data_IF_489129605873
#
_entry.id   IF_489129605873
#
_cell.length_a   1.000
_cell.length_b   1.000
_cell.length_c   1.000
_cell.angle_alpha   90.00
_cell.angle_beta   90.00
_cell.angle_gamma   90.00
#
_symmetry.space_group_name_H-M   'P 1'
#
loop_
_entity.id
_entity.type
_entity.pdbx_description
1 polymer ?
#
# COMPACT_ATOMS: atom_id res chain seq x y z
N UNK A 1 -11.41 1.85 52.53
CA UNK A 1 -10.20 2.17 52.41
C UNK A 1 -10.06 2.59 50.94
N UNK A 2 -8.89 2.98 50.58
CA UNK A 2 -8.39 3.71 48.94
C UNK A 2 -9.03 2.86 48.23
N UNK A 3 -8.85 1.74 48.25
CA UNK A 3 -9.29 0.52 47.70
C UNK A 3 -10.78 0.58 46.87
N UNK A 4 -11.77 0.32 48.45
CA UNK A 4 -12.97 0.34 47.94
C UNK A 4 -13.44 1.52 47.42
N UNK A 5 -13.15 2.81 47.60
CA UNK A 5 -13.10 4.13 47.06
C UNK A 5 -13.25 3.95 45.19
N UNK A 6 -11.71 3.65 45.22
CA UNK A 6 -11.55 2.78 44.12
C UNK A 6 -12.79 2.05 42.60
N UNK A 7 -12.97 1.21 43.44
CA UNK A 7 -13.71 0.16 42.76
C UNK A 7 -14.90 0.66 42.53
N UNK A 8 -15.36 1.62 43.96
CA UNK A 8 -17.03 2.36 43.80
C UNK A 8 -16.71 3.10 42.80
N UNK A 9 -15.88 3.86 42.87
CA UNK A 9 -15.44 5.05 41.14
C UNK A 9 -15.82 3.93 40.19
N UNK A 10 -15.27 2.90 39.98
CA UNK A 10 -15.50 1.85 38.62
C UNK A 10 -16.88 1.22 38.25
N UNK A 11 -17.53 1.20 39.22
CA UNK A 11 -19.03 0.71 39.59
C UNK A 11 -20.04 2.28 39.23
N UNK A 12 -19.57 2.49 39.77
CA UNK A 12 -20.42 3.72 40.29
C UNK A 12 -20.70 4.99 38.88
N UNK A 13 -19.41 4.71 37.88
CA UNK A 13 -18.86 6.05 37.08
C UNK A 13 -20.43 5.81 35.66
N UNK A 14 -21.12 7.05 35.69
CA UNK A 14 -21.52 6.68 34.55
C UNK A 14 -21.14 6.88 33.24
N UNK A 15 -20.53 5.96 33.07
CA UNK A 15 -19.73 6.02 31.62
C UNK A 15 -20.96 6.11 30.04
N UNK A 16 -20.86 8.11 30.69
CA UNK A 16 -21.10 8.47 29.27
C UNK A 16 -20.57 8.45 27.57
N UNK A 17 -20.80 7.12 26.58
CA UNK A 17 -20.13 6.97 25.76
C UNK A 17 -19.94 8.19 25.12
N UNK A 18 -18.41 8.44 24.48
CA UNK A 18 -18.36 9.33 23.84
C UNK A 18 -19.31 9.41 23.01
N UNK A 19 -19.87 10.47 22.64
CA UNK A 19 -21.25 10.53 21.55
C UNK A 19 -20.33 10.18 19.74
N UNK A 20 -21.14 9.60 19.42
CA UNK A 20 -20.60 8.88 17.99
C UNK A 20 -20.42 10.05 17.34
N UNK A 21 -18.85 9.75 17.49
CA UNK A 21 -18.30 11.26 16.63
C UNK A 21 -18.37 11.02 15.16
N UNK A 22 -19.94 12.28 15.13
CA UNK A 22 -20.06 12.44 13.85
C UNK A 22 -18.56 13.67 13.09
N UNK A 23 -18.26 12.83 12.31
CA UNK A 23 -17.58 13.77 10.85
C UNK A 23 -17.88 15.00 11.25
N UNK A 24 -17.24 16.07 11.42
CA UNK A 24 -17.61 17.19 11.24
C UNK A 24 -15.94 17.65 10.77
N UNK A 25 -16.26 18.47 9.39
CA UNK A 25 -15.63 19.21 8.01
C UNK A 25 -14.38 19.77 8.94
N UNK A 26 -15.10 20.42 9.98
CA UNK A 26 -15.06 21.60 10.51
C UNK A 26 -13.68 21.15 11.38
N UNK A 27 -13.39 19.57 12.25
CA UNK A 27 -12.48 18.98 12.63
C UNK A 27 -11.16 18.88 12.21
N UNK A 28 -11.29 19.10 10.63
CA UNK A 28 -10.13 18.91 9.81
C UNK A 28 -9.04 19.38 10.35
N UNK A 29 -8.06 19.58 10.56
CA UNK A 29 -6.73 20.28 10.77
C UNK A 29 -6.66 20.60 9.56
N UNK A 30 -6.18 22.04 9.73
CA UNK A 30 -5.83 22.72 8.19
C UNK A 30 -4.95 22.07 7.97
N UNK A 31 -4.62 21.54 6.52
CA UNK A 31 -2.60 21.34 6.31
C UNK A 31 -2.09 22.38 6.25
N UNK A 32 -0.83 22.11 7.48
CA UNK A 32 0.02 23.41 7.64
C UNK A 32 0.97 23.69 7.25
N UNK A 33 1.16 22.62 5.66
CA UNK A 33 1.98 23.20 4.53
C UNK A 33 1.52 22.70 3.53
N UNK A 34 0.54 23.59 2.27
CA UNK A 34 0.01 23.15 1.22
C UNK A 34 1.37 23.45 -0.17
N UNK A 35 1.70 21.89 -0.43
CA UNK A 35 2.73 21.76 -1.67
C UNK A 35 2.29 22.45 -2.68
N UNK A 36 2.18 23.13 -3.93
CA UNK A 36 1.35 23.76 -4.84
C UNK A 36 2.85 22.79 -5.87
N UNK A 37 2.38 21.73 -6.56
CA UNK A 37 2.90 20.85 -7.42
C UNK A 37 2.30 21.44 -9.05
N UNK A 38 1.69 22.28 -9.42
CA UNK A 38 1.53 22.93 -10.75
C UNK A 38 2.81 23.49 -11.59
N UNK A 39 2.48 23.40 -13.00
CA UNK A 39 3.43 23.21 -13.70
C UNK A 39 4.82 22.48 -13.33
N UNK A 40 4.84 21.82 -12.46
CA UNK A 40 6.11 21.21 -11.74
C UNK A 40 6.08 19.73 -12.93
N UNK A 41 7.18 19.54 -13.27
CA UNK A 41 7.64 17.70 -13.64
C UNK A 41 7.67 17.26 -12.53
N UNK A 42 6.29 15.96 -12.64
CA UNK A 42 6.12 15.13 -11.69
C UNK A 42 6.95 13.58 -12.07
N UNK A 43 6.80 12.69 -11.10
CA UNK A 43 7.47 11.32 -11.90
C UNK A 43 6.58 10.63 -10.69
N UNK A 44 5.71 9.30 -11.59
CA UNK A 44 4.48 8.63 -11.25
C UNK A 44 4.85 7.26 -11.64
N UNK A 45 4.61 6.48 -10.60
CA UNK A 45 4.99 4.81 -10.76
C UNK A 45 3.37 4.65 -11.18
N UNK A 46 3.49 3.74 -12.64
CA UNK A 46 1.87 3.01 -12.48
C UNK A 46 2.05 1.56 -12.96
N UNK A 47 0.93 1.08 -11.59
CA UNK A 47 0.82 -0.54 -11.72
C UNK A 47 -0.54 -0.98 -12.03
N UNK A 48 -0.58 -1.24 -12.70
CA UNK A 48 -2.41 -2.54 -13.13
C UNK A 48 -1.97 -3.79 -11.85
N UNK A 49 -3.29 -3.92 -11.04
CA UNK A 49 -3.22 -4.94 -10.42
C UNK A 49 -4.76 -5.22 -11.04
N UNK A 50 -5.42 -6.92 -10.98
CA UNK A 50 -6.37 -7.43 -10.93
C UNK A 50 -6.54 -8.60 -9.99
N UNK A 51 -7.91 -8.82 -9.32
CA UNK A 51 -7.94 -9.63 -8.95
C UNK A 51 -8.94 -10.70 -9.70
N UNK A 52 -8.91 -11.83 -9.81
CA UNK A 52 -10.48 -12.58 -10.68
C UNK A 52 -10.33 -13.83 -9.69
N UNK A 53 -11.83 -13.81 -9.30
CA UNK A 53 -12.91 -15.32 -8.61
C UNK A 53 -12.94 -16.20 -9.71
N UNK A 54 -12.99 -17.20 -9.28
CA UNK A 54 -13.87 -18.27 -10.27
C UNK A 54 -14.46 -18.89 -9.59
N UNK A 55 -15.56 -20.18 -9.74
CA UNK A 55 -16.81 -20.78 -9.37
C UNK A 55 -15.69 -21.77 -8.42
N UNK A 56 -14.34 -22.30 -8.99
CA UNK A 56 -13.37 -23.19 -8.28
C UNK A 56 -12.60 -22.49 -6.83
N UNK A 57 -12.29 -21.04 -7.19
CA UNK A 57 -11.93 -20.14 -5.97
C UNK A 57 -12.93 -19.01 -5.68
N UNK A 58 -14.09 -18.89 -5.27
CA UNK A 58 -14.77 -18.42 -5.18
C UNK A 58 -14.37 -17.17 -4.33
N UNK A 59 -13.64 -16.89 -3.16
CA UNK A 59 -13.43 -16.10 -2.28
C UNK A 59 -11.75 -15.94 -2.46
N UNK A 60 -11.46 -14.37 -2.10
CA UNK A 60 -10.07 -13.74 -1.87
C UNK A 60 -10.89 -13.73 -0.69
N UNK A 61 -9.32 -13.84 0.28
CA UNK A 61 -8.86 -14.08 1.50
C UNK A 61 -8.40 -12.86 2.42
N UNK A 62 -8.50 -11.76 1.20
CA UNK A 62 -8.15 -9.99 1.70
C UNK A 62 -5.94 -9.99 1.38
N UNK A 63 -5.71 -8.92 1.63
CA UNK A 63 -4.21 -8.81 1.32
C UNK A 63 -3.75 -8.42 2.79
N UNK A 64 -2.60 -7.99 2.41
CA UNK A 64 -1.36 -8.11 3.99
C UNK A 64 -1.54 -6.75 4.29
N UNK A 65 -1.56 -5.87 5.49
CA UNK A 65 -1.19 -4.27 5.68
C UNK A 65 0.22 -4.19 5.15
N UNK A 66 0.44 -3.00 4.18
CA UNK A 66 1.38 -2.51 3.83
C UNK A 66 1.23 -1.28 3.54
N UNK A 67 2.80 -0.57 3.23
CA UNK A 67 2.74 0.80 2.53
C UNK A 67 3.37 0.31 1.01
N UNK A 68 3.20 1.36 0.22
CA UNK A 68 3.45 0.69 -0.98
C UNK A 68 4.86 1.89 -1.50
N UNK A 69 5.50 0.51 -1.84
CA UNK A 69 7.25 0.78 -2.23
C UNK A 69 8.24 0.70 -1.40
N UNK A 70 9.41 1.25 -1.87
CA UNK A 70 10.32 0.94 -0.93
C UNK A 70 11.65 2.23 -0.80
N UNK A 71 12.55 2.48 -0.23
CA UNK A 71 12.87 3.80 -0.22
C UNK A 71 13.79 4.14 -1.88
N UNK A 72 13.63 3.39 -2.18
CA UNK A 72 14.58 3.78 -3.21
C UNK A 72 13.51 4.61 -4.32
N UNK A 73 11.94 4.20 -3.91
CA UNK A 73 10.93 4.32 -5.15
C UNK A 73 10.21 5.59 -4.76
N UNK A 74 10.81 6.14 -2.96
CA UNK A 74 10.71 7.71 -3.04
C UNK A 74 9.47 7.82 -3.18
N UNK A 75 8.02 7.13 -2.70
CA UNK A 75 6.73 7.14 -2.71
C UNK A 75 6.20 8.39 -1.51
N UNK A 76 5.25 9.40 -1.96
CA UNK A 76 4.98 10.19 -1.04
C UNK A 76 3.08 10.09 -1.30
N UNK A 77 3.10 9.71 -2.09
CA UNK A 77 1.26 9.51 -2.06
C UNK A 77 0.97 8.25 -3.24
N UNK A 78 -0.44 7.85 -2.59
CA UNK A 78 -0.88 6.91 -3.32
C UNK A 78 -2.61 7.50 -4.09
N UNK A 79 -2.68 6.90 -5.29
CA UNK A 79 -3.40 6.98 -6.33
C UNK A 79 -4.36 5.67 -6.91
N UNK A 80 -5.30 5.27 -6.54
CA UNK A 80 -6.22 4.35 -7.13
C UNK A 80 -7.51 4.63 -7.86
N UNK A 81 -7.28 4.02 -9.01
CA UNK A 81 -8.49 4.02 -9.69
C UNK A 81 -9.54 2.45 -9.56
N UNK A 82 -10.75 2.40 -9.54
CA UNK A 82 -11.05 1.34 -9.54
C UNK A 82 -11.65 1.02 -10.72
N UNK A 83 -11.15 1.08 -12.00
CA UNK A 83 -11.74 1.18 -13.11
C UNK A 83 -12.81 -0.03 -13.60
N UNK A 84 -13.03 -0.75 -12.90
CA UNK A 84 -13.57 -2.40 -13.59
C UNK A 84 -14.25 -3.31 -12.26
N UNK A 85 -15.13 -3.47 -12.23
CA UNK A 85 -15.55 -4.27 -10.81
C UNK A 85 -16.93 -5.51 -11.49
N UNK A 86 -16.81 -7.22 -11.41
CA UNK A 86 -18.00 -7.52 -12.07
C UNK A 86 -18.13 -8.69 -10.91
N UNK A 87 -19.47 -8.87 -10.79
CA UNK A 87 -19.86 -10.25 -9.67
C UNK A 87 -18.82 -10.72 -8.79
N UNK A 88 -18.43 -9.74 -7.64
CA UNK A 88 -18.21 -9.36 -6.46
C UNK A 88 -18.88 -8.96 -5.56
N UNK A 89 -19.00 -9.28 -4.51
CA UNK A 89 -19.15 -8.71 -3.46
C UNK A 89 -18.53 -7.44 -2.77
N UNK A 90 -18.98 -6.58 -1.79
CA UNK A 90 -18.32 -5.16 -1.75
C UNK A 90 -16.84 -5.55 -0.84
N UNK A 91 -15.67 -4.68 -2.12
CA UNK A 91 -15.03 -4.73 -1.72
C UNK A 91 -14.49 -3.67 -0.83
N UNK A 92 -13.44 -3.94 0.53
CA UNK A 92 -13.03 -2.69 0.90
C UNK A 92 -11.68 -2.40 1.46
N UNK A 93 -11.12 -1.15 0.97
CA UNK A 93 -9.92 -0.70 1.38
C UNK A 93 -10.00 -0.17 2.91
N UNK A 94 -9.09 -0.60 3.66
CA UNK A 94 -9.10 -0.84 5.12
C UNK A 94 -7.95 0.36 5.14
N UNK A 95 -7.76 1.10 6.64
CA UNK A 95 -6.70 1.72 6.54
C UNK A 95 -6.20 1.87 8.50
N UNK A 96 -4.71 1.67 8.14
CA UNK A 96 -4.32 1.83 9.75
C UNK A 96 -2.80 2.98 10.12
N UNK A 97 -2.41 3.67 10.65
CA UNK A 97 -1.53 4.17 10.94
C UNK A 97 -0.45 3.83 12.54
N UNK A 98 0.50 4.04 12.24
CA UNK A 98 1.79 3.66 13.51
C UNK A 98 1.46 5.14 13.95
N UNK A 99 1.08 4.82 15.57
CA UNK A 99 1.32 5.99 16.45
C UNK A 99 2.39 5.31 17.50
N UNK A 100 2.69 7.22 18.43
CA UNK A 100 3.99 7.05 19.49
C UNK A 100 3.05 6.23 20.40
N UNK A 101 3.83 6.12 21.39
CA UNK A 101 3.35 5.33 23.03
C UNK A 101 2.48 6.89 23.65
N UNK A 102 1.24 6.38 24.04
CA UNK A 102 0.64 8.17 24.92
C UNK A 102 1.73 7.90 26.19
N UNK A 103 1.60 9.38 26.89
CA UNK A 103 1.99 9.28 28.02
C UNK A 103 0.51 8.91 28.95
N UNK A 104 0.24 7.80 30.05
CA UNK A 104 -0.11 7.13 30.94
C UNK A 104 0.42 7.14 31.90
N UNK A 105 -1.08 6.94 33.02
CA UNK A 105 -0.27 6.08 34.63
C UNK A 105 0.02 4.98 34.44
N UNK A 106 0.58 4.63 35.32
CA UNK A 106 0.91 2.98 35.86
C UNK A 106 -0.60 2.40 35.85
N UNK A 107 -0.59 1.39 35.34
CA UNK A 107 -1.80 0.05 35.14
C UNK A 107 -3.13 0.77 34.84
N UNK A 108 -3.32 2.15 34.56
CA UNK A 108 -3.90 2.63 33.52
C UNK A 108 -4.50 2.15 31.75
N UNK A 109 -4.69 0.85 32.01
CA UNK A 109 -4.71 -0.05 31.09
C UNK A 109 -6.46 0.03 30.35
N UNK A 110 -7.52 0.36 30.91
CA UNK A 110 -8.60 1.20 30.60
C UNK A 110 -8.65 2.09 30.36
N UNK A 111 -7.80 3.68 30.47
CA UNK A 111 -8.10 4.94 30.37
C UNK A 111 -7.53 4.92 29.17
N UNK A 112 -5.92 3.93 28.70
CA UNK A 112 -5.55 4.10 27.22
C UNK A 112 -6.35 3.56 26.25
N UNK A 113 -6.98 2.40 26.48
CA UNK A 113 -8.28 1.81 25.35
C UNK A 113 -9.28 2.82 25.34
N UNK A 114 -10.06 3.15 26.57
CA UNK A 114 -10.85 4.14 25.67
C UNK A 114 -10.74 5.39 25.31
N UNK A 115 -9.05 6.34 25.63
CA UNK A 115 -8.58 7.61 24.88
C UNK A 115 -7.82 6.87 23.97
N UNK A 116 -7.82 6.04 23.28
CA UNK A 116 -6.38 5.87 22.22
C UNK A 116 -6.50 4.94 21.73
N UNK A 117 -7.53 3.82 21.90
CA UNK A 117 -8.22 2.54 21.45
C UNK A 117 -7.05 1.89 21.09
N UNK A 118 -5.63 1.83 22.18
CA UNK A 118 -4.79 0.79 22.05
C UNK A 118 -4.88 -0.06 23.74
N UNK A 119 -4.70 -1.10 23.33
CA UNK A 119 -4.66 -2.17 24.67
C UNK A 119 -2.97 -2.85 24.86
N UNK A 120 -3.50 -2.93 26.18
CA UNK A 120 -1.74 -3.68 26.69
C UNK A 120 -1.08 -4.74 25.93
N UNK A 121 -0.11 -4.54 25.32
CA UNK A 121 0.84 -5.37 24.55
C UNK A 121 0.45 -5.74 23.16
N UNK A 122 -0.62 -5.04 22.95
CA UNK A 122 -1.11 -4.63 22.00
C UNK A 122 -0.10 -3.87 21.00
N UNK A 123 -0.46 -3.96 19.56
CA UNK A 123 0.77 -2.90 18.42
C UNK A 123 -0.10 -1.38 18.85
N UNK A 124 0.96 -1.20 18.36
CA UNK A 124 1.17 0.46 18.56
C UNK A 124 0.70 1.11 16.87
N UNK A 125 -0.36 1.23 16.94
CA UNK A 125 -1.25 1.52 15.65
C UNK A 125 -2.81 1.73 16.23
N UNK A 126 -2.91 2.91 15.28
CA UNK A 126 -4.48 2.92 15.13
C UNK A 126 -4.97 2.50 13.80
N UNK A 127 -6.12 2.19 14.03
CA UNK A 127 -7.38 1.60 12.36
C UNK A 127 -7.84 2.78 12.10
N UNK A 128 -7.67 3.08 11.52
CA UNK A 128 -8.64 4.89 10.80
C UNK A 128 -10.02 4.42 10.13
N UNK A 129 -10.20 3.36 9.55
CA UNK A 129 -11.89 3.09 9.16
C UNK A 129 -11.17 1.99 7.89
N UNK A 130 -12.39 1.94 7.10
CA UNK A 130 -12.60 1.11 5.71
C UNK A 130 -13.65 1.79 4.83
N UNK A 131 -12.78 1.99 3.41
CA UNK A 131 -13.64 2.50 2.72
C UNK A 131 -13.97 1.59 1.62
N UNK A 132 -14.99 1.53 1.41
CA UNK A 132 -15.84 0.75 0.59
C UNK A 132 -15.14 1.12 -1.03
N UNK A 133 -14.97 0.13 -2.17
CA UNK A 133 -14.49 0.18 -2.85
C UNK A 133 -14.88 -0.43 -4.78
N UNK A 134 -16.31 1.18 -4.84
CA UNK A 134 -17.33 0.17 -5.64
C UNK A 134 -16.21 1.08 -7.29
N UNK A 135 -16.55 0.26 -8.17
CA UNK A 135 -16.61 1.01 -9.57
C UNK A 135 -16.39 1.92 -9.50
N UNK A 136 -15.77 2.77 -10.85
CA UNK A 136 -15.56 4.07 -10.90
C UNK A 136 -14.89 5.08 -9.88
N UNK A 137 -14.70 4.37 -8.73
CA UNK A 137 -14.39 4.91 -7.68
C UNK A 137 -12.51 5.51 -7.61
N UNK A 138 -12.07 6.68 -7.21
CA UNK A 138 -10.48 7.20 -7.33
C UNK A 138 -10.78 7.43 -5.60
N UNK A 139 -9.53 6.90 -5.25
CA UNK A 139 -9.01 7.08 -3.83
C UNK A 139 -7.27 7.73 -3.55
N UNK A 140 -7.55 8.77 -2.96
CA UNK A 140 -5.86 9.36 -2.69
C UNK A 140 -5.48 9.48 -1.45
N UNK A 141 -4.61 9.17 -1.28
CA UNK A 141 -3.89 8.99 0.12
C UNK A 141 -2.64 9.04 -0.01
N UNK A 142 -1.49 9.76 1.63
CA UNK A 142 -0.77 10.01 1.49
C UNK A 142 0.00 8.56 2.14
N UNK A 143 0.71 8.20 1.34
CA UNK A 143 1.65 6.85 1.62
C UNK A 143 2.57 6.78 2.83
N UNK A 144 1.41 7.27 4.03
CA UNK A 144 2.16 6.89 5.42
C UNK A 144 0.74 5.52 6.04
N UNK A 145 0.18 5.72 5.58
CA UNK A 145 -0.98 5.10 5.93
C UNK A 145 -0.89 3.37 5.14
N UNK A 146 -0.59 2.26 6.32
CA UNK A 146 -0.97 0.99 5.62
C UNK A 146 -2.36 0.89 5.85
N UNK A 147 -2.46 -0.03 4.26
CA UNK A 147 -3.61 -0.38 3.80
C UNK A 147 -3.63 -1.47 3.55
N UNK A 148 -4.73 -2.09 3.73
CA UNK A 148 -5.40 -3.70 3.90
C UNK A 148 -6.42 -3.81 2.92
N UNK A 149 -6.03 -4.50 1.62
CA UNK A 149 -7.69 -4.86 0.65
C UNK A 149 -8.14 -5.88 1.96
N UNK A 150 -9.09 -5.82 2.21
CA UNK A 150 -10.75 -6.50 2.93
C UNK A 150 -10.66 -8.12 1.94
N UNK A 151 -11.05 -8.91 2.64
CA UNK A 151 -11.80 -10.02 1.91
C UNK A 151 -13.34 -10.08 1.18
N UNK A 152 -13.33 -10.52 0.21
CA UNK A 152 -14.60 -10.22 -0.74
C UNK A 152 -14.59 -11.67 -1.74
N UNK A 153 -15.75 -12.16 -1.69
CA UNK A 153 -16.41 -13.16 -3.03
C UNK A 153 -17.05 -12.79 -3.64
N UNK A 154 -17.66 -14.21 -4.65
CA UNK A 154 -18.30 -13.51 -6.12
C UNK A 154 -20.08 -13.76 -5.43
N UNK A 155 -20.37 -12.48 -6.18
CA UNK A 155 -21.95 -12.39 -6.03
C UNK A 155 -23.00 -13.64 -6.29
N UNK A 156 -22.51 -14.07 -7.85
CA UNK A 156 -22.76 -14.90 -8.62
C UNK A 156 -21.75 -16.65 -8.65
N UNK A 157 -21.56 -17.40 -7.86
CA UNK A 157 -21.08 -18.69 -7.61
C UNK A 157 -20.86 -19.69 -8.03
N UNK A 158 -21.45 -19.27 -9.28
CA UNK A 158 -21.67 -20.33 -10.31
C UNK A 158 -20.69 -19.05 -12.09
N UNK A 159 -20.15 -18.23 -11.84
CA UNK A 159 -20.06 -17.24 -13.03
C UNK A 159 -18.29 -16.73 -12.29
N UNK A 160 -17.64 -16.74 -13.41
CA UNK A 160 -16.59 -15.55 -12.70
C UNK A 160 -16.96 -14.41 -12.32
N UNK A 161 -16.01 -13.73 -11.60
CA UNK A 161 -15.84 -12.32 -11.05
C UNK A 161 -14.29 -11.71 -10.79
N UNK A 162 -14.93 -10.19 -11.11
CA UNK A 162 -13.46 -9.65 -11.39
C UNK A 162 -13.07 -8.31 -10.55
N UNK A 163 -12.13 -7.35 -10.01
CA UNK A 163 -11.69 -6.33 -9.41
C UNK A 163 -10.33 -6.01 -10.46
N UNK A 164 -10.73 -4.92 -10.57
CA UNK A 164 -9.55 -4.62 -11.65
C UNK A 164 -9.68 -3.08 -11.53
N UNK A 165 -7.90 -2.93 -11.02
CA UNK A 165 -7.34 -1.24 -10.40
C UNK A 165 -6.07 -0.65 -11.20
N UNK A 166 -6.19 0.53 -11.31
CA UNK A 166 -5.03 1.56 -11.70
C UNK A 166 -4.59 2.23 -10.64
N UNK A 167 -3.61 1.40 -10.56
CA UNK A 167 -2.76 2.93 -8.87
C UNK A 167 -1.54 3.67 -9.54
N UNK A 168 -1.85 4.87 -9.09
CA UNK A 168 -0.56 5.91 -9.33
C UNK A 168 0.13 6.02 -8.12
N UNK A 169 1.43 6.05 -8.55
CA UNK A 169 2.29 6.29 -6.62
C UNK A 169 2.91 7.49 -7.27
N UNK A 170 2.95 8.85 -6.64
CA UNK A 170 3.46 9.56 -6.72
C UNK A 170 4.74 9.65 -6.37
N UNK A 171 5.87 9.70 -6.78
CA UNK A 171 7.56 9.80 -6.36
C UNK A 171 7.45 11.03 -5.91
N UNK A 172 8.66 11.72 -4.68
CA UNK A 172 8.92 12.83 -4.30
C UNK A 172 9.04 13.45 -5.23
N UNK A 173 8.54 14.64 -4.91
CA UNK A 173 9.18 16.06 -6.24
C UNK A 173 10.33 16.67 -6.20
N UNK A 174 10.85 16.25 -4.89
CA UNK A 174 12.21 16.86 -4.80
C UNK A 174 13.01 16.25 -4.67
N UNK A 175 12.90 15.04 -4.84
CA UNK A 175 13.72 13.39 -5.76
C UNK A 175 13.67 12.92 -7.02
N UNK A 176 14.62 12.40 -7.75
CA UNK A 176 14.20 11.65 -9.10
C UNK A 176 14.79 10.46 -8.68
N UNK A 177 13.92 9.64 -9.27
CA UNK A 177 14.67 8.11 -9.49
C UNK A 177 14.51 7.78 -10.91
N UNK A 178 15.13 6.96 -11.16
CA UNK A 178 15.39 6.17 -12.76
C UNK A 178 14.03 5.82 -13.82
N UNK A 179 13.93 6.56 -14.44
CA UNK A 179 12.51 6.27 -15.33
C UNK A 179 12.71 5.52 -16.68
N UNK A 180 11.87 5.30 -17.47
CA UNK A 180 11.34 4.82 -18.53
C UNK A 180 11.65 5.92 -19.37
N UNK A 181 12.01 7.11 -18.98
CA UNK A 181 12.31 8.35 -20.06
C UNK A 181 13.98 8.12 -20.24
N UNK A 182 14.75 7.22 -19.55
CA UNK A 182 16.07 7.53 -19.79
C UNK A 182 16.86 5.65 -19.75
N UNK A 183 15.66 5.19 -19.03
CA UNK A 183 16.07 3.32 -19.13
C UNK A 183 15.22 3.30 -20.39
N UNK A 184 15.91 2.54 -21.37
CA UNK A 184 15.97 1.68 -22.18
C UNK A 184 14.83 0.18 -22.41
N UNK A 185 14.33 -0.31 -22.98
CA UNK A 185 13.28 -1.60 -22.85
C UNK A 185 14.33 -2.24 -22.36
N UNK A 186 14.00 -3.33 -21.29
CA UNK A 186 14.94 -4.05 -21.04
C UNK A 186 14.78 -5.71 -21.41
N UNK A 187 13.50 -5.97 -22.09
CA UNK A 187 12.60 -7.24 -22.17
C UNK A 187 13.55 -6.88 -24.04
N UNK A 188 13.73 -8.44 -24.16
CA UNK A 188 14.51 -8.71 -25.47
C UNK A 188 13.41 -8.32 -26.77
N UNK A 189 12.70 -8.38 -26.94
CA UNK A 189 11.27 -8.36 -26.94
C UNK A 189 11.18 -6.58 -28.03
N UNK A 190 11.10 -5.89 -26.94
CA UNK A 190 10.31 -5.06 -26.98
C UNK A 190 12.09 -3.55 -27.70
N UNK A 191 12.97 -3.99 -27.09
CA UNK A 191 14.54 -3.65 -27.29
C UNK A 191 14.74 -4.13 -29.19
N UNK A 192 13.86 -5.14 -29.22
CA UNK A 192 14.56 -5.51 -30.84
C UNK A 192 13.35 -4.67 -31.38
N UNK A 193 12.48 -4.14 -31.34
CA UNK A 193 11.24 -3.47 -31.62
C UNK A 193 11.76 -1.63 -31.64
N UNK A 194 12.42 -1.60 -30.92
CA UNK A 194 12.46 -0.24 -30.72
C UNK A 194 14.20 0.07 -32.05
N UNK A 195 14.98 -1.10 -31.74
CA UNK A 195 15.66 -0.80 -32.60
C UNK A 195 15.39 -0.66 -34.29
N UNK A 196 14.39 -1.50 -34.42
CA UNK A 196 14.06 -1.61 -35.82
C UNK A 196 13.23 -0.30 -36.12
N UNK A 197 12.49 0.22 -35.04
CA UNK A 197 11.98 1.78 -35.29
C UNK A 197 12.44 2.94 -36.17
N UNK A 198 14.09 2.60 -35.77
CA UNK A 198 14.57 3.61 -36.72
C UNK A 198 15.92 3.32 -37.46
N UNK A 199 16.07 3.79 -38.22
CA UNK A 199 17.11 2.86 -39.18
C UNK A 199 18.65 3.87 -38.26
N UNK A 200 19.29 3.10 -37.87
CA UNK A 200 20.78 3.12 -36.89
C UNK A 200 21.94 3.10 -37.53
N UNK A 201 22.96 2.97 -37.14
CA UNK A 201 24.33 2.62 -37.31
C UNK A 201 24.32 1.10 -37.02
N UNK A 202 23.15 0.54 -36.08
CA UNK A 202 23.49 -0.61 -36.09
C UNK A 202 22.88 -1.32 -36.41
N UNK A 203 21.56 -0.68 -36.99
CA UNK A 203 20.85 -1.72 -37.71
C UNK A 203 21.70 -1.74 -39.10
N UNK A 204 22.10 -1.12 -39.55
CA UNK A 204 23.13 -1.31 -41.08
C UNK A 204 24.15 -2.39 -40.97
N UNK A 205 24.35 -2.93 -39.59
CA UNK A 205 25.42 -3.88 -39.75
C UNK A 205 24.99 -5.44 -40.24
N UNK A 206 25.90 -6.00 -40.88
CA UNK A 206 25.86 -7.63 -41.34
C UNK A 206 24.83 -7.97 -40.26
N UNK A 207 23.70 -9.25 -40.84
CA UNK A 207 23.22 -9.61 -39.71
C UNK A 207 23.84 -10.67 -38.85
N UNK A 208 25.13 -11.39 -39.18
CA UNK A 208 26.12 -12.36 -38.71
C UNK A 208 26.90 -10.99 -37.68
N UNK A 209 26.85 -9.76 -37.54
CA UNK A 209 27.63 -8.98 -36.86
C UNK A 209 26.89 -8.24 -35.37
N UNK A 210 25.33 -8.70 -35.56
CA UNK A 210 24.35 -8.19 -35.20
C UNK A 210 23.83 -9.20 -33.84
N UNK A 211 24.37 -10.47 -34.49
CA UNK A 211 23.99 -11.87 -34.14
C UNK A 211 24.88 -12.22 -32.72
N UNK A 212 26.29 -11.65 -33.53
CA UNK A 212 27.22 -11.88 -32.63
C UNK A 212 27.12 -10.72 -31.30
N UNK A 213 26.84 -9.37 -31.92
CA UNK A 213 26.54 -8.68 -30.71
C UNK A 213 25.91 -9.08 -29.65
N UNK A 214 24.65 -9.43 -30.12
CA UNK A 214 23.39 -10.28 -28.81
C UNK A 214 23.83 -11.36 -28.15
N UNK A 215 24.95 -12.33 -28.85
CA UNK A 215 25.38 -13.18 -28.33
C UNK A 215 26.37 -13.17 -26.92
N UNK A 216 26.70 -11.61 -26.85
CA UNK A 216 27.58 -11.20 -26.40
C UNK A 216 27.25 -10.52 -25.02
N UNK A 217 26.19 -9.83 -25.32
CA UNK A 217 24.96 -8.80 -24.26
C UNK A 217 24.28 -9.62 -23.17
N UNK A 218 25.00 -9.56 -21.74
CA UNK A 218 23.61 -9.70 -20.71
C UNK A 218 22.41 -8.66 -20.69
N UNK A 219 22.11 -8.15 -21.82
CA UNK A 219 21.01 -7.19 -21.96
C UNK A 219 21.09 -7.05 -23.08
N UNK A 220 19.71 -6.85 -23.63
CA UNK A 220 17.98 -7.51 -22.98
C UNK A 220 18.05 -8.67 -22.08
N UNK A 221 17.33 -8.83 -21.34
CA UNK A 221 16.95 -10.23 -20.77
C UNK A 221 15.61 -10.72 -21.51
N UNK A 222 15.58 -11.70 -21.12
CA UNK A 222 14.48 -12.52 -21.55
C UNK A 222 13.37 -12.74 -20.96
N UNK A 223 12.49 -13.00 -21.24
CA UNK A 223 11.04 -13.00 -20.33
C UNK A 223 11.12 -14.01 -18.81
N UNK A 224 12.04 -14.98 -19.18
CA UNK A 224 12.23 -16.11 -18.03
C UNK A 224 13.17 -15.71 -17.11
N UNK A 225 14.15 -14.73 -17.66
CA UNK A 225 14.68 -14.18 -16.31
C UNK A 225 14.24 -12.91 -15.86
N UNK A 226 13.40 -12.29 -16.91
CA UNK A 226 12.26 -10.98 -16.39
C UNK A 226 11.67 -11.62 -15.13
N UNK A 227 10.97 -12.59 -14.97
CA UNK A 227 9.85 -13.57 -14.23
C UNK A 227 10.98 -13.76 -13.22
N UNK A 228 12.11 -13.79 -13.10
CA UNK A 228 12.87 -14.69 -12.28
C UNK A 228 13.14 -13.18 -11.20
N UNK A 229 13.40 -12.17 -11.39
CA UNK A 229 14.02 -11.10 -11.06
C UNK A 229 13.03 -10.66 -11.00
N UNK A 230 11.50 -10.66 -10.95
CA UNK A 230 10.09 -10.31 -10.40
C UNK A 230 10.04 -11.00 -9.38
N UNK A 231 10.32 -12.34 -8.92
CA UNK A 231 9.93 -13.05 -7.95
C UNK A 231 11.16 -13.00 -6.66
N UNK A 232 12.14 -12.33 -7.21
CA UNK A 232 13.49 -11.94 -6.37
C UNK A 232 12.84 -10.79 -5.95
N UNK A 233 12.47 -9.76 -6.65
CA UNK A 233 11.92 -8.72 -6.07
C UNK A 233 10.41 -8.95 -4.95
N UNK A 234 9.80 -9.67 -5.41
CA UNK A 234 8.51 -9.98 -4.29
C UNK A 234 8.70 -10.68 -3.37
N UNK A 235 9.85 -11.30 -3.00
CA UNK A 235 10.66 -11.98 -2.05
C UNK A 235 11.12 -10.97 -1.18
N UNK A 236 12.25 -10.10 -1.35
CA UNK A 236 12.69 -8.79 -1.04
C UNK A 236 11.76 -7.86 -0.10
N UNK A 237 10.53 -7.81 -0.92
CA UNK A 237 9.44 -7.25 -0.67
C UNK A 237 8.51 -7.41 0.83
N UNK A 238 8.62 -8.81 0.46
CA UNK A 238 7.88 -10.04 1.27
C UNK A 238 8.45 -9.64 2.90
N UNK A 239 10.27 -9.69 2.85
CA UNK A 239 10.84 -9.94 4.16
C UNK A 239 10.71 -8.26 4.96
N UNK A 240 10.81 -7.43 3.83
CA UNK A 240 11.30 -6.04 4.37
C UNK A 240 9.77 -5.76 4.88
N UNK A 241 8.33 -5.76 4.61
CA UNK A 241 7.36 -5.23 4.93
C UNK A 241 7.35 -5.74 6.38
N UNK A 242 7.78 -6.93 6.75
CA UNK A 242 7.81 -8.06 7.85
C UNK A 242 8.68 -7.33 9.19
N UNK A 243 9.52 -6.80 8.43
CA UNK A 243 10.58 -6.52 9.43
C UNK A 243 10.06 -5.20 9.94
N UNK A 244 9.93 -3.78 9.22
CA UNK A 244 9.12 -2.59 9.14
C UNK A 244 7.81 -2.10 9.64
N UNK A 245 6.94 -3.86 9.49
CA UNK A 245 5.56 -3.86 10.37
C UNK A 245 6.21 -4.41 11.87
N UNK A 246 6.95 -4.91 12.53
CA UNK A 246 7.20 -5.29 13.17
C UNK A 246 7.63 -3.61 14.55
N UNK A 247 8.27 -3.57 13.66
CA UNK A 247 9.24 -1.98 14.46
C UNK A 247 7.96 -0.84 13.85
N UNK A 248 7.66 -0.65 13.65
CA UNK A 248 6.50 0.65 13.46
C UNK A 248 5.47 0.69 13.42
N UNK A 249 4.77 -0.59 13.58
CA UNK A 249 2.97 -0.60 13.38
C UNK A 249 2.97 -2.36 14.27
N UNK A 250 3.84 -3.19 14.59
CA UNK A 250 3.28 -4.06 15.73
C UNK A 250 4.45 -4.40 16.76
N UNK A 251 4.64 -3.03 17.33
CA UNK A 251 6.25 -3.29 17.98
C UNK A 251 4.93 -3.26 19.61
N UNK A 252 5.03 -4.29 20.40
CA UNK A 252 4.15 -4.78 21.14
C UNK A 252 4.81 -3.67 22.71
N UNK A 253 4.22 -2.70 23.00
CA UNK A 253 4.05 -1.98 23.91
C UNK A 253 3.97 -2.45 25.51
N UNK A 254 4.58 -2.47 26.29
CA UNK A 254 4.39 -3.34 27.73
C UNK A 254 3.81 -2.21 28.72
N UNK A 255 2.67 -2.16 29.07
CA UNK A 255 2.29 -0.97 30.31
C UNK A 255 2.79 -1.69 31.63
N UNK A 256 3.42 -2.40 31.74
CA UNK A 256 4.01 -2.76 32.74
C UNK A 256 5.43 -2.82 33.17
N UNK A 257 6.34 -2.48 32.06
CA UNK A 257 7.70 -2.17 32.71
C UNK A 257 8.67 -0.75 33.04
N UNK A 258 8.69 -1.00 34.62
CA UNK A 258 10.15 -0.24 34.90
C UNK A 258 11.48 -1.50 34.66
#
# INVERSE_FOLDING_TARGET
GIYEIRERFCEEKLVIPPAEYLFSQQNINKPIDRVDLKGTRLQVIVKMANICLTPEKPTYKGGVWHIEGMLNEDIVSTGIYYYHQENITESKLNFRKAVREPGYEQYDDLGVKLTYGLENEGALNQFLGGVATHEGRCLSFPNRYQHQVQPFELVDKTKPGVRKILCFFLVNPNNRVYSTAIVPPQQKEWYVEELNKNSSKLTNLPSLVLENINKHMDWPIERNDAEKYREQLMAERKYLVNEQDGISFERQFSLCEH
#
